data_IF_162650895144
#
_entry.id   IF_162650895144
#
_cell.length_a   1.000
_cell.length_b   1.000
_cell.length_c   1.000
_cell.angle_alpha   90.00
_cell.angle_beta   90.00
_cell.angle_gamma   90.00
#
_symmetry.space_group_name_H-M   'P 1'
#
loop_
_entity.id
_entity.type
_entity.pdbx_description
1 polymer ?
#
# COMPACT_ATOMS: atom_id res chain seq x y z
N UNK A 1 -3.20 5.38 -14.95
CA UNK A 1 -2.81 6.39 -15.93
C UNK A 1 -4.08 7.29 -16.04
N UNK A 2 -4.88 6.56 -16.15
CA UNK A 2 -6.79 7.37 -16.34
C UNK A 2 -6.66 8.69 -15.49
N UNK A 3 -6.16 8.78 -14.08
CA UNK A 3 -6.49 9.28 -13.10
C UNK A 3 -5.51 10.93 -13.89
N UNK A 4 -4.18 10.50 -14.32
CA UNK A 4 -3.00 11.31 -14.84
C UNK A 4 -3.36 12.13 -16.27
N UNK A 5 -4.03 11.18 -16.68
CA UNK A 5 -4.85 12.15 -18.35
C UNK A 5 -5.88 13.03 -18.02
N UNK A 6 -6.47 12.27 -16.84
CA UNK A 6 -7.61 13.39 -16.86
C UNK A 6 -7.09 14.58 -15.88
N UNK A 7 -6.26 14.57 -15.39
CA UNK A 7 -5.75 15.93 -14.58
C UNK A 7 -4.96 16.79 -15.67
N UNK A 8 -4.42 16.28 -16.74
CA UNK A 8 -4.23 17.32 -17.53
C UNK A 8 -5.27 17.68 -18.25
N UNK A 9 -6.11 17.08 -19.12
CA UNK A 9 -6.83 17.07 -19.87
C UNK A 9 -8.08 18.56 -18.74
N UNK A 10 -8.17 18.36 -17.36
CA UNK A 10 -8.57 19.49 -16.61
C UNK A 10 -7.35 20.68 -16.60
N UNK A 11 -6.38 20.58 -15.98
CA UNK A 11 -5.41 21.27 -16.31
C UNK A 11 -5.76 22.58 -17.42
N UNK A 12 -5.67 22.04 -18.92
CA UNK A 12 -5.46 22.59 -20.05
C UNK A 12 -6.75 23.13 -20.64
N UNK A 13 -7.98 22.18 -19.94
CA UNK A 13 -9.09 22.96 -20.29
C UNK A 13 -9.24 24.39 -19.44
N UNK A 14 -8.64 23.99 -17.78
CA UNK A 14 -8.92 25.62 -17.02
C UNK A 14 -7.60 26.50 -17.47
N UNK A 15 -7.07 26.27 -18.16
CA UNK A 15 -5.62 27.01 -18.49
C UNK A 15 -6.35 27.77 -20.26
N UNK A 16 -6.65 27.12 -20.94
CA UNK A 16 -7.40 27.33 -22.41
C UNK A 16 -9.02 28.17 -22.28
N UNK A 17 -9.80 27.20 -21.75
CA UNK A 17 -11.22 27.99 -21.03
C UNK A 17 -11.29 29.18 -19.65
N UNK A 18 -10.57 29.27 -19.44
CA UNK A 18 -10.63 29.94 -18.33
C UNK A 18 -11.77 30.96 -18.42
N UNK A 19 -11.78 31.99 -19.28
CA UNK A 19 -12.39 33.14 -19.17
C UNK A 19 -14.22 32.51 -19.40
N UNK A 20 -13.94 31.57 -20.05
CA UNK A 20 -15.50 30.71 -20.40
C UNK A 20 -15.80 30.17 -19.58
N UNK A 21 -15.68 29.08 -18.96
CA UNK A 21 -15.79 28.42 -17.58
C UNK A 21 -16.16 29.16 -16.65
N UNK A 22 -15.07 30.15 -15.86
CA UNK A 22 -16.03 30.99 -14.88
C UNK A 22 -17.13 32.20 -15.73
N UNK A 23 -17.29 32.05 -16.80
CA UNK A 23 -18.47 32.86 -17.05
C UNK A 23 -19.53 32.23 -17.20
N UNK A 24 -19.61 31.55 -17.71
CA UNK A 24 -20.48 29.99 -17.32
C UNK A 24 -20.86 29.94 -15.55
N UNK A 25 -19.89 29.52 -14.90
CA UNK A 25 -20.49 29.41 -13.23
C UNK A 25 -20.95 30.42 -12.92
N UNK A 26 -20.93 31.93 -13.27
CA UNK A 26 -21.56 32.98 -12.60
C UNK A 26 -22.40 34.06 -13.51
N UNK A 27 -22.50 33.73 -14.69
CA UNK A 27 -23.69 34.37 -15.13
C UNK A 27 -23.81 33.03 -16.91
N UNK A 28 -24.57 31.85 -16.41
CA UNK A 28 -24.56 31.61 -18.06
C UNK A 28 -25.83 31.75 -18.86
N UNK A 29 -26.39 32.26 -18.40
CA UNK A 29 -27.67 33.30 -19.56
C UNK A 29 -27.21 34.11 -20.07
N UNK A 30 -25.87 34.92 -19.66
CA UNK A 30 -25.74 36.08 -20.50
C UNK A 30 -24.50 35.66 -21.65
N UNK A 31 -23.92 34.81 -21.42
CA UNK A 31 -22.86 33.87 -21.98
C UNK A 31 -23.94 33.41 -23.34
N UNK A 32 -25.07 32.71 -23.29
CA UNK A 32 -25.58 31.99 -23.83
C UNK A 32 -26.36 33.47 -24.90
N UNK A 33 -26.61 34.36 -24.39
CA UNK A 33 -27.48 35.65 -24.94
C UNK A 33 -26.56 36.01 -25.90
N UNK A 34 -25.21 36.20 -25.79
CA UNK A 34 -24.39 37.29 -26.23
C UNK A 34 -23.04 36.55 -27.36
N UNK A 35 -22.80 34.95 -26.81
CA UNK A 35 -22.24 34.35 -27.79
C UNK A 35 -23.16 32.95 -28.17
N UNK A 36 -22.53 33.05 -29.29
CA UNK A 36 -23.14 31.30 -30.03
C UNK A 36 -22.29 30.08 -29.04
N UNK A 37 -21.74 30.59 -28.72
CA UNK A 37 -20.40 29.69 -28.52
C UNK A 37 -21.11 28.82 -26.67
N UNK A 38 -22.07 29.48 -26.38
CA UNK A 38 -22.22 29.30 -24.64
C UNK A 38 -23.14 27.73 -24.48
N UNK A 39 -23.60 27.55 -25.35
CA UNK A 39 -24.21 26.07 -25.43
C UNK A 39 -22.65 24.95 -25.46
N UNK A 40 -22.06 25.31 -25.78
CA UNK A 40 -20.41 24.27 -26.24
C UNK A 40 -19.85 24.31 -25.00
N UNK A 41 -19.76 25.67 -24.57
CA UNK A 41 -18.80 25.87 -23.22
C UNK A 41 -20.03 25.23 -22.01
N UNK A 42 -20.94 25.27 -21.72
CA UNK A 42 -22.09 24.54 -20.96
C UNK A 42 -21.67 22.90 -21.11
N UNK A 43 -21.85 22.06 -22.31
CA UNK A 43 -21.71 20.90 -22.45
C UNK A 43 -20.03 20.57 -21.88
N UNK A 44 -19.08 21.25 -22.27
CA UNK A 44 -17.78 20.62 -22.46
C UNK A 44 -17.27 21.39 -20.61
N UNK A 45 -17.88 22.08 -19.68
CA UNK A 45 -17.98 21.99 -18.44
C UNK A 45 -18.83 20.70 -17.82
N UNK A 46 -19.74 20.40 -18.20
CA UNK A 46 -20.44 19.55 -17.24
C UNK A 46 -19.81 17.73 -18.00
N UNK A 47 -19.06 17.67 -18.87
CA UNK A 47 -18.57 16.80 -19.48
C UNK A 47 -16.81 16.85 -18.51
N UNK A 48 -16.51 17.93 -17.67
CA UNK A 48 -15.21 18.17 -17.08
C UNK A 48 -15.50 17.69 -15.62
N UNK A 49 -16.75 17.94 -15.63
CA UNK A 49 -17.10 17.71 -13.92
C UNK A 49 -17.75 16.20 -14.04
N UNK A 50 -18.44 15.82 -14.87
CA UNK A 50 -18.83 14.23 -15.10
C UNK A 50 -17.25 13.69 -15.15
N UNK A 51 -16.27 13.51 -15.81
CA UNK A 51 -14.99 13.15 -15.85
C UNK A 51 -14.09 12.88 -14.83
N UNK A 52 -14.28 14.30 -13.70
CA UNK A 52 -13.53 14.19 -12.73
C UNK A 52 -14.05 13.56 -11.31
N UNK A 53 -15.40 13.64 -11.99
CA UNK A 53 -16.45 12.90 -10.22
C UNK A 53 -15.80 10.95 -10.60
N UNK A 54 -15.79 10.85 -12.01
CA UNK A 54 -15.73 9.24 -12.34
C UNK A 54 -14.69 8.58 -11.70
N UNK A 55 -13.75 9.69 -12.22
CA UNK A 55 -12.14 9.64 -11.89
C UNK A 55 -12.11 9.43 -10.15
N UNK A 56 -12.35 10.25 -9.62
CA UNK A 56 -12.53 10.29 -8.17
C UNK A 56 -13.49 9.00 -7.79
N UNK A 57 -14.38 8.64 -8.25
CA UNK A 57 -15.17 7.04 -7.51
C UNK A 57 -14.49 6.10 -7.85
N UNK A 58 -13.43 5.82 -8.75
CA UNK A 58 -12.50 4.97 -8.92
C UNK A 58 -11.19 4.87 -7.83
N UNK A 59 -11.08 5.98 -7.26
CA UNK A 59 -9.83 6.25 -6.50
C UNK A 59 -10.29 6.34 -4.84
N UNK A 60 -11.53 6.39 -4.66
CA UNK A 60 -12.27 7.39 -3.50
C UNK A 60 -13.59 6.28 -2.69
N UNK A 61 -13.94 6.12 -4.25
CA UNK A 61 -15.56 6.01 -3.85
C UNK A 61 -16.35 6.85 -3.90
N UNK A 62 -17.83 6.48 -3.91
CA UNK A 62 -18.72 7.61 -4.67
C UNK A 62 -18.99 8.46 -3.33
N UNK A 63 -19.33 8.18 -2.22
CA UNK A 63 -19.87 9.46 -1.43
C UNK A 63 -18.33 10.18 -0.93
N UNK A 64 -17.32 9.68 -0.86
CA UNK A 64 -16.26 10.15 -0.43
C UNK A 64 -15.33 11.22 -1.29
N UNK A 65 -15.55 10.87 -2.74
CA UNK A 65 -15.38 11.33 -4.12
C UNK A 65 -16.11 13.11 -4.12
N UNK A 66 -17.71 13.25 -3.76
CA UNK A 66 -18.43 14.21 -3.86
C UNK A 66 -17.65 15.18 -2.72
N UNK A 67 -17.29 14.73 -1.57
CA UNK A 67 -17.13 15.00 -0.21
C UNK A 67 -15.59 16.37 -0.74
N UNK A 68 -14.83 15.42 -1.60
CA UNK A 68 -13.40 15.72 -2.09
C UNK A 68 -13.39 17.20 -3.34
N UNK A 69 -14.66 17.40 -3.82
CA UNK A 69 -14.94 18.06 -4.51
C UNK A 69 -16.17 19.13 -4.06
N UNK A 70 -16.34 19.28 -3.06
CA UNK A 70 -17.07 20.21 -2.20
C UNK A 70 -15.84 20.74 -0.86
N UNK A 71 -15.70 20.01 -0.27
CA UNK A 71 -15.10 20.93 1.00
C UNK A 71 -14.02 21.86 0.42
N UNK A 72 -12.71 21.44 -0.39
CA UNK A 72 -11.82 22.46 -0.52
C UNK A 72 -12.26 23.77 -0.68
N UNK A 73 -13.31 23.75 -2.07
CA UNK A 73 -13.54 25.27 -2.46
C UNK A 73 -14.51 25.74 -1.50
N UNK A 74 -15.35 25.35 -0.59
CA UNK A 74 -16.57 25.60 0.48
C UNK A 74 -15.60 25.91 1.70
N UNK A 75 -14.19 25.37 2.08
CA UNK A 75 -13.43 25.87 2.33
C UNK A 75 -12.63 27.25 2.14
N UNK A 76 -12.30 27.30 0.92
CA UNK A 76 -12.01 28.44 0.32
C UNK A 76 -12.44 29.85 0.19
N UNK A 77 -13.98 29.70 -0.01
CA UNK A 77 -14.93 30.38 0.14
C UNK A 77 -14.80 31.29 1.31
N UNK A 78 -14.49 31.03 2.48
CA UNK A 78 -14.72 31.79 3.80
C UNK A 78 -13.50 32.91 3.73
N UNK A 79 -12.54 32.67 2.95
CA UNK A 79 -11.08 33.13 2.76
C UNK A 79 -11.13 34.56 1.67
N UNK A 80 -11.49 34.11 0.92
CA UNK A 80 -11.66 35.20 -0.56
C UNK A 80 -12.96 35.50 -1.20
N UNK A 81 -13.31 36.47 -2.10
CA UNK A 81 -13.93 36.48 -2.72
C UNK A 81 -13.72 36.39 -4.39
N UNK A 82 -12.54 35.83 -4.51
CA UNK A 82 -11.76 36.70 -5.84
C UNK A 82 -11.61 34.76 -6.46
N UNK A 83 -12.44 34.96 -7.94
CA UNK A 83 -12.37 33.61 -8.39
C UNK A 83 -11.38 32.93 -8.43
N UNK A 84 -9.91 33.92 -8.79
CA UNK A 84 -8.51 33.61 -9.19
C UNK A 84 -8.20 32.53 -7.93
N UNK A 85 -8.23 33.66 -6.80
CA UNK A 85 -7.53 32.94 -5.26
C UNK A 85 -8.71 31.50 -4.59
N UNK A 86 -9.79 31.91 -5.19
CA UNK A 86 -10.76 30.89 -4.57
C UNK A 86 -10.49 29.04 -5.30
N UNK A 87 -9.88 29.65 -6.16
CA UNK A 87 -9.55 27.66 -7.16
C UNK A 87 -8.02 27.82 -6.97
N UNK A 88 -7.29 28.85 -6.37
CA UNK A 88 -5.54 28.15 -5.88
C UNK A 88 -5.94 27.57 -4.42
N UNK A 89 -6.44 28.45 -3.72
CA UNK A 89 -6.38 28.16 -2.41
C UNK A 89 -7.39 26.60 -2.53
N UNK A 90 -8.18 26.65 -2.72
CA UNK A 90 -9.19 25.32 -2.94
C UNK A 90 -8.04 24.18 -3.30
N UNK A 91 -6.99 24.47 -4.49
CA UNK A 91 -6.36 23.19 -4.92
C UNK A 91 -5.17 23.16 -3.85
N UNK A 92 -4.83 24.19 -3.14
CA UNK A 92 -3.99 23.73 -1.94
C UNK A 92 -4.36 23.86 -0.72
N UNK A 93 -5.64 23.52 -0.24
CA UNK A 93 -6.25 22.72 0.34
C UNK A 93 -6.28 21.45 0.07
N UNK A 94 -6.94 21.28 -1.05
CA UNK A 94 -6.76 20.17 -1.23
C UNK A 94 -5.88 19.26 -1.52
N UNK A 95 -4.42 19.47 -1.90
CA UNK A 95 -3.75 19.00 -1.99
C UNK A 95 -2.85 18.76 -0.09
N UNK A 96 -2.71 19.69 0.62
CA UNK A 96 -2.38 19.37 2.17
C UNK A 96 -3.41 18.57 2.76
N UNK A 97 -4.53 18.78 2.20
CA UNK A 97 -5.77 17.25 3.00
C UNK A 97 -5.22 16.53 2.51
N UNK A 98 -5.51 16.02 1.26
CA UNK A 98 -4.65 14.49 0.62
C UNK A 98 -3.11 13.99 1.33
N UNK A 99 -2.37 14.61 1.40
CA UNK A 99 -0.99 14.89 1.71
C UNK A 99 -1.35 14.47 3.41
N UNK A 100 -1.84 15.14 4.09
CA UNK A 100 -1.97 15.00 5.72
C UNK A 100 -3.14 13.27 5.81
N UNK A 101 -3.92 13.71 4.78
CA UNK A 101 -4.68 12.18 4.88
C UNK A 101 -4.22 10.85 4.50
N UNK A 102 -3.22 10.78 3.48
CA UNK A 102 -2.45 9.51 3.24
C UNK A 102 -1.31 9.24 4.34
N UNK A 103 -0.82 10.56 5.21
CA UNK A 103 -0.12 10.64 6.08
C UNK A 103 -0.81 9.40 7.55
N UNK A 104 -1.93 10.00 8.19
CA UNK A 104 -3.14 9.62 9.10
C UNK A 104 -3.42 8.28 8.71
N UNK A 105 -3.53 7.80 7.17
CA UNK A 105 -3.62 6.66 6.62
C UNK A 105 -2.64 5.72 7.11
N UNK A 106 -1.40 5.84 7.20
CA UNK A 106 0.05 5.16 7.33
C UNK A 106 0.05 5.27 8.54
N UNK A 107 -0.10 6.15 9.93
CA UNK A 107 -0.04 6.26 11.18
C UNK A 107 -1.64 5.37 11.95
N UNK A 108 -2.66 5.45 11.16
CA UNK A 108 -3.75 5.15 12.31
C UNK A 108 -4.43 3.67 11.33
N UNK A 109 -3.63 3.46 10.38
CA UNK A 109 -4.52 2.17 9.78
C UNK A 109 -5.51 2.22 9.05
N UNK A 110 -6.29 3.96 8.49
CA UNK A 110 -7.58 3.95 8.08
C UNK A 110 -7.19 3.65 6.80
N UNK A 111 -8.52 3.62 6.01
CA UNK A 111 -9.21 3.69 4.43
C UNK A 111 -8.51 5.18 4.25
N UNK A 112 -7.68 5.16 3.12
CA UNK A 112 -7.14 5.94 2.39
C UNK A 112 -8.12 7.42 2.05
N UNK A 113 -9.17 6.88 1.25
CA UNK A 113 -10.26 7.64 1.22
C UNK A 113 -10.80 8.37 2.29
N UNK A 114 -11.27 7.64 3.64
CA UNK A 114 -11.90 8.38 3.93
C UNK A 114 -11.15 9.29 5.14
N UNK A 115 -9.81 8.81 5.15
CA UNK A 115 -8.73 9.89 5.97
C UNK A 115 -8.40 11.26 5.08
N UNK A 116 -8.32 11.26 3.99
CA UNK A 116 -8.49 12.00 3.20
C UNK A 116 -9.48 13.06 3.38
N UNK A 117 -10.60 12.74 2.82
CA UNK A 117 -12.08 13.39 3.39
C UNK A 117 -11.95 13.89 4.60
N UNK A 118 -12.01 13.29 5.76
CA UNK A 118 -11.63 13.88 7.55
C UNK A 118 -10.83 14.61 7.16
N UNK A 119 -9.56 14.90 6.15
CA UNK A 119 -8.38 15.87 6.49
C UNK A 119 -9.18 17.15 5.79
N UNK A 120 -9.89 16.93 4.94
CA UNK A 120 -10.53 17.91 3.90
C UNK A 120 -11.74 19.00 5.05
N UNK A 121 -12.39 17.59 5.83
CA UNK A 121 -13.43 18.07 6.81
C UNK A 121 -13.11 19.37 7.73
N UNK A 122 -11.85 18.61 8.66
CA UNK A 122 -11.05 19.48 9.23
C UNK A 122 -11.17 20.70 8.67
N UNK A 123 -9.75 20.89 7.49
CA UNK A 123 -9.74 22.04 7.00
C UNK A 123 -10.94 23.50 6.90
N UNK A 124 -11.81 22.35 6.28
CA UNK A 124 -13.08 22.81 6.48
C UNK A 124 -13.69 23.80 7.57
N UNK A 125 -13.92 22.87 8.54
CA UNK A 125 -13.99 23.60 9.88
C UNK A 125 -13.41 24.32 10.79
N UNK A 126 -12.00 24.38 11.03
CA UNK A 126 -11.07 25.49 10.95
C UNK A 126 -10.97 26.88 10.35
N UNK A 127 -11.64 26.58 8.78
CA UNK A 127 -11.91 27.82 8.16
C UNK A 127 -13.30 28.30 8.35
N UNK A 128 -13.96 27.54 8.81
CA UNK A 128 -15.70 28.28 9.28
C UNK A 128 -14.97 28.85 10.82
N UNK A 129 -14.53 28.63 11.43
CA UNK A 129 -14.24 28.66 13.33
C UNK A 129 -13.38 30.32 12.72
N UNK A 130 -12.49 30.25 11.98
CA UNK A 130 -11.69 31.35 11.80
C UNK A 130 -12.49 32.26 11.06
N UNK A 131 -13.65 32.34 9.91
CA UNK A 131 -14.38 33.41 9.40
C UNK A 131 -14.86 34.03 10.69
N UNK A 132 -15.84 32.94 11.55
CA UNK A 132 -16.68 33.71 12.54
C UNK A 132 -15.90 34.74 14.35
N UNK A 133 -14.78 34.31 13.97
CA UNK A 133 -13.54 34.93 14.73
C UNK A 133 -13.64 35.90 14.03
N UNK A 134 -12.94 36.26 13.22
CA UNK A 134 -12.92 37.62 12.38
C UNK A 134 -13.57 38.34 12.34
N UNK A 135 -14.95 38.04 12.26
CA UNK A 135 -16.39 38.55 12.08
C UNK A 135 -16.74 39.48 13.24
N UNK A 136 -16.73 38.41 14.22
CA UNK A 136 -16.46 38.80 15.43
C UNK A 136 -15.78 39.72 16.06
N UNK A 137 -14.38 40.00 15.83
CA UNK A 137 -13.53 41.52 15.95
C UNK A 137 -13.30 42.18 14.93
N UNK A 138 -14.45 42.23 13.79
CA UNK A 138 -14.76 43.12 13.39
C UNK A 138 -16.23 43.71 13.68
N UNK A 139 -17.05 43.45 14.37
CA UNK A 139 -18.25 44.20 14.89
C UNK A 139 -17.41 44.28 16.31
N UNK A 140 -16.35 43.52 17.07
CA UNK A 140 -16.33 44.71 18.23
C UNK A 140 -15.28 45.95 17.51
N UNK A 141 -14.83 45.79 16.50
CA UNK A 141 -14.03 46.81 16.04
C UNK A 141 -14.79 48.12 15.46
N UNK A 142 -15.71 48.13 15.51
CA UNK A 142 -17.13 49.15 14.89
C UNK A 142 -17.46 49.57 16.25
N UNK A 143 -17.36 49.55 17.38
CA UNK A 143 -17.66 50.43 18.25
C UNK A 143 -16.61 51.56 18.88
N UNK A 144 -15.61 51.66 17.74
CA UNK A 144 -14.20 52.59 18.33
C UNK A 144 -13.84 53.46 17.09
N UNK A 145 -13.92 54.82 16.72
CA UNK A 145 -13.32 55.77 15.74
C UNK A 145 -12.60 55.89 15.22
N UNK A 146 -11.64 55.46 14.18
CA UNK A 146 -10.34 56.53 13.91
C UNK A 146 -10.15 56.33 12.58
N UNK A 147 -9.48 57.07 11.13
CA UNK A 147 -9.27 56.96 9.91
C UNK A 147 -7.97 56.50 10.19
N UNK A 148 -7.98 55.49 9.26
CA UNK A 148 -6.88 54.16 8.89
C UNK A 148 -6.49 54.73 7.29
N UNK A 149 -4.93 55.06 7.38
CA UNK A 149 -4.38 54.88 6.14
C UNK A 149 -4.32 53.94 5.18
N UNK A 150 -4.64 53.36 3.81
CA UNK A 150 -4.49 52.88 3.03
C UNK A 150 -3.43 51.87 2.84
N UNK A 151 -2.18 52.47 2.99
CA UNK A 151 -0.65 52.04 2.13
C UNK A 151 -0.10 50.73 2.91
N UNK A 152 -0.90 49.74 4.57
CA UNK A 152 0.47 49.04 4.46
C UNK A 152 -0.56 47.81 4.81
N UNK A 153 -0.88 46.90 3.71
CA UNK A 153 -1.03 45.36 4.44
C UNK A 153 -0.59 44.60 3.29
N UNK A 154 0.33 43.57 3.84
CA UNK A 154 0.55 42.14 3.56
C UNK A 154 1.63 42.14 2.73
N UNK A 155 2.58 41.44 2.72
CA UNK A 155 3.08 40.16 3.92
C UNK A 155 4.30 39.71 4.21
N UNK A 156 4.03 39.26 5.72
CA UNK A 156 5.81 39.25 6.10
C UNK A 156 5.48 37.45 6.47
N UNK A 157 4.78 36.87 5.70
CA UNK A 157 5.22 35.48 5.63
C UNK A 157 6.20 34.53 4.76
N UNK A 158 6.90 35.86 4.06
CA UNK A 158 7.92 35.10 2.91
C UNK A 158 9.92 35.27 3.54
N UNK A 159 10.09 34.80 5.25
CA UNK A 159 10.94 35.28 5.60
C UNK A 159 11.24 34.21 7.00
N UNK A 160 10.47 32.99 6.67
CA UNK A 160 10.76 31.71 8.29
C UNK A 160 11.11 30.49 7.36
N UNK A 161 11.78 30.29 5.68
CA UNK A 161 12.01 29.05 5.36
C UNK A 161 13.24 28.35 4.91
N UNK A 162 14.12 29.53 5.15
CA UNK A 162 15.58 29.47 5.05
C UNK A 162 16.35 28.93 5.86
N UNK A 163 15.92 28.83 7.18
CA UNK A 163 17.19 28.59 8.55
C UNK A 163 16.88 27.12 8.46
N UNK A 164 16.75 26.06 8.21
CA UNK A 164 16.65 24.53 8.57
C UNK A 164 17.51 23.81 7.37
N UNK A 165 18.12 23.57 6.67
CA UNK A 165 19.47 23.69 6.04
C UNK A 165 20.12 23.39 6.34
N UNK A 166 21.13 23.12 7.31
CA UNK A 166 22.41 22.22 7.80
C UNK A 166 22.71 21.60 8.89
N UNK A 167 22.08 20.16 9.26
CA UNK A 167 23.09 19.24 9.98
C UNK A 167 22.86 18.43 9.08
N UNK A 168 23.84 17.80 8.82
CA UNK A 168 24.22 16.40 8.01
C UNK A 168 24.23 15.90 9.14
N UNK A 169 22.93 15.01 9.68
CA UNK A 169 23.42 13.95 10.45
C UNK A 169 23.60 13.03 9.65
N UNK A 170 24.73 12.53 9.97
CA UNK A 170 25.61 11.04 9.60
C UNK A 170 24.54 9.86 9.70
N UNK A 171 23.83 9.74 8.83
CA UNK A 171 22.86 8.90 8.44
C UNK A 171 23.73 7.43 8.78
N UNK A 172 23.38 6.99 10.31
CA UNK A 172 23.80 5.76 10.41
C UNK A 172 22.97 4.85 10.06
N UNK A 173 23.13 3.72 9.64
CA UNK A 173 22.26 2.92 8.66
C UNK A 173 21.49 2.30 9.92
N UNK A 174 20.51 2.41 9.90
CA UNK A 174 19.88 1.85 10.97
C UNK A 174 19.46 -0.09 10.45
N UNK A 175 18.83 -0.94 11.67
CA UNK A 175 18.93 -2.36 11.10
C UNK A 175 17.96 -2.27 9.78
N UNK A 176 19.05 -3.80 8.72
CA UNK A 176 17.97 -3.38 7.46
C UNK A 176 16.21 -3.86 7.80
N UNK A 177 15.55 -3.31 7.50
CA UNK A 177 14.47 -3.56 6.68
C UNK A 177 14.27 -4.59 6.21
N UNK A 178 13.43 -5.88 6.45
CA UNK A 178 12.99 -6.93 6.17
C UNK A 178 12.07 -7.34 6.07
N UNK A 179 11.40 -7.44 5.13
CA UNK A 179 10.47 -8.14 4.78
C UNK A 179 9.45 -9.34 4.74
N UNK A 180 8.85 -10.27 4.72
CA UNK A 180 8.89 -11.37 4.89
C UNK A 180 6.82 -11.79 4.75
N UNK A 181 6.89 -12.63 3.53
CA UNK A 181 5.51 -12.39 2.69
C UNK A 181 4.53 -13.06 3.99
N UNK A 182 4.91 -14.12 4.60
CA UNK A 182 4.06 -14.90 5.39
C UNK A 182 4.49 -15.51 6.36
N UNK A 183 3.62 -15.47 7.40
CA UNK A 183 4.29 -15.75 8.94
C UNK A 183 5.76 -16.90 9.58
N UNK A 184 5.62 -17.97 8.87
CA UNK A 184 6.50 -18.97 8.76
C UNK A 184 7.83 -18.86 8.66
N UNK A 185 7.84 -18.26 7.14
CA UNK A 185 9.09 -17.54 6.84
C UNK A 185 9.73 -16.30 7.79
N UNK A 186 8.52 -15.94 8.12
CA UNK A 186 8.78 -14.39 9.33
C UNK A 186 9.43 -15.27 10.61
N UNK A 187 9.07 -16.39 11.04
CA UNK A 187 9.89 -16.55 12.39
C UNK A 187 10.69 -17.17 11.53
N UNK A 188 11.29 -17.79 11.04
CA UNK A 188 13.17 -18.34 10.32
C UNK A 188 13.35 -16.96 10.37
N UNK A 189 12.48 -15.81 9.80
CA UNK A 189 13.16 -14.91 9.78
C UNK A 189 14.27 -13.96 10.80
N UNK A 190 13.19 -14.02 12.04
CA UNK A 190 13.50 -13.87 13.30
C UNK A 190 13.82 -14.33 13.65
N UNK A 191 14.40 -15.46 14.29
CA UNK A 191 15.31 -16.62 14.40
C UNK A 191 16.95 -16.61 14.32
N UNK A 192 17.05 -16.16 12.78
CA UNK A 192 18.13 -15.84 12.30
C UNK A 192 18.53 -14.16 12.00
N UNK A 193 17.85 -13.24 11.86
CA UNK A 193 17.92 -12.32 12.17
C UNK A 193 18.43 -11.27 13.78
N UNK A 194 17.34 -11.77 14.12
CA UNK A 194 17.34 -11.42 16.44
C UNK A 194 16.84 -9.50 16.07
N UNK A 195 17.70 -9.15 17.16
CA UNK A 195 17.65 -7.84 17.02
C UNK A 195 18.37 -6.68 16.09
N UNK A 196 18.87 -7.61 14.84
CA UNK A 196 19.84 -6.35 14.00
C UNK A 196 19.09 -6.37 12.73
N UNK A 197 17.91 -7.18 12.66
CA UNK A 197 16.71 -6.68 11.85
C UNK A 197 15.60 -6.13 11.92
N UNK A 198 14.64 -5.46 11.04
CA UNK A 198 13.36 -4.97 11.48
C UNK A 198 12.19 -5.73 10.27
N UNK A 199 11.82 -6.30 11.32
CA UNK A 199 11.05 -7.39 10.51
C UNK A 199 9.38 -6.93 10.31
N UNK A 200 9.27 -6.84 8.89
CA UNK A 200 7.33 -6.87 8.90
C UNK A 200 7.37 -8.09 8.31
N UNK A 201 5.87 -8.77 8.59
CA UNK A 201 5.29 -9.88 8.15
C UNK A 201 3.72 -9.13 7.29
N UNK A 202 4.06 -9.66 5.63
CA UNK A 202 2.27 -9.52 5.28
C UNK A 202 1.43 -10.15 5.80
N UNK A 203 1.51 -11.20 5.11
CA UNK A 203 0.44 -12.70 5.85
C UNK A 203 0.57 -12.74 7.07
N UNK A 204 -0.05 -12.55 8.19
CA UNK A 204 -0.05 -12.60 9.23
C UNK A 204 -0.54 -14.59 9.66
N UNK A 205 -0.65 -14.61 11.30
CA UNK A 205 -0.93 -15.82 11.56
C UNK A 205 -2.36 -16.42 11.21
N UNK A 206 -2.60 -17.58 11.19
CA UNK A 206 -4.32 -18.00 10.43
C UNK A 206 -4.89 -17.61 9.25
N UNK A 207 -4.01 -16.54 8.64
CA UNK A 207 -4.34 -16.30 7.46
C UNK A 207 -3.81 -17.17 6.26
N UNK A 208 -4.28 -17.25 4.99
CA UNK A 208 -4.39 -17.88 4.13
C UNK A 208 -3.43 -17.43 3.17
N UNK A 209 -1.98 -17.56 2.17
CA UNK A 209 -1.57 -16.99 1.83
C UNK A 209 -1.23 -16.91 0.56
N UNK A 210 -2.00 -17.98 -0.04
CA UNK A 210 -2.54 -18.52 -1.32
C UNK A 210 -3.66 -17.09 -2.27
N UNK A 211 -4.74 -16.87 -1.32
CA UNK A 211 -5.81 -16.02 -1.56
C UNK A 211 -5.86 -14.22 -0.82
N UNK A 212 -4.07 -14.29 -0.79
CA UNK A 212 -3.91 -12.89 0.09
C UNK A 212 -3.78 -11.48 -0.74
N UNK A 213 -4.58 -10.78 -0.72
CA UNK A 213 -4.71 -9.14 -1.42
C UNK A 213 -3.64 -8.47 -0.42
N UNK A 214 -3.03 -7.73 -0.72
CA UNK A 214 -2.20 -6.99 -0.27
C UNK A 214 -2.95 -5.27 0.10
N UNK A 215 -2.38 -4.95 1.08
CA UNK A 215 -2.55 -3.45 1.41
C UNK A 215 -1.73 -2.43 0.96
N UNK A 216 -2.25 -1.09 0.84
CA UNK A 216 -1.17 -0.36 0.60
C UNK A 216 0.08 0.31 1.66
N UNK A 217 -0.34 -0.30 3.02
CA UNK A 217 0.79 -0.40 3.20
C UNK A 217 2.26 -1.48 3.28
N UNK A 218 1.55 -2.19 2.56
CA UNK A 218 2.42 -3.64 2.16
C UNK A 218 3.54 -2.86 1.58
N UNK A 219 2.50 -2.77 0.22
CA UNK A 219 3.43 -1.81 -1.10
C UNK A 219 4.50 -0.40 -0.07
N UNK A 220 4.07 -0.35 0.83
CA UNK A 220 5.25 0.80 1.38
C UNK A 220 5.52 -0.01 2.19
N UNK A 221 5.93 -0.92 2.92
CA UNK A 221 7.15 -1.94 3.32
C UNK A 221 7.73 -2.33 2.98
N UNK A 222 7.64 -2.95 1.57
CA UNK A 222 8.66 -3.37 0.23
C UNK A 222 9.17 -2.51 -0.44
N UNK A 223 8.43 -1.10 -0.52
CA UNK A 223 9.10 0.04 -0.92
C UNK A 223 10.62 0.50 -0.17
N UNK A 224 9.74 -0.18 1.47
CA UNK A 224 11.46 0.13 2.29
C UNK A 224 12.40 -0.56 2.59
N UNK A 225 11.81 -1.83 2.35
CA UNK A 225 12.77 -3.06 2.45
C UNK A 225 14.28 -2.99 2.20
N UNK A 226 15.28 -3.80 2.27
CA UNK A 226 16.35 -4.12 2.02
C UNK A 226 16.17 -5.36 1.32
N UNK A 227 16.01 -6.19 2.42
CA UNK A 227 15.67 -7.85 1.82
C UNK A 227 13.93 -7.92 1.42
N UNK A 228 13.52 -8.49 0.53
CA UNK A 228 11.84 -9.28 0.60
C UNK A 228 12.53 -10.73 0.26
N UNK A 229 11.63 -11.39 1.45
CA UNK A 229 11.88 -13.29 1.69
C UNK A 229 10.73 -13.32 1.08
N UNK A 230 10.47 -13.71 -0.32
CA UNK A 230 9.38 -14.98 -0.63
C UNK A 230 9.57 -16.06 -0.44
N UNK A 231 8.21 -16.99 -0.32
CA UNK A 231 8.59 -18.89 -0.37
C UNK A 231 9.17 -19.00 -1.66
N UNK A 232 8.38 -18.25 -2.88
CA UNK A 232 8.58 -19.20 -4.20
C UNK A 232 7.92 -20.22 -4.15
N UNK A 233 7.76 -20.95 -5.89
CA UNK A 233 7.09 -21.75 -6.17
C UNK A 233 5.53 -21.43 -6.31
N UNK A 234 5.24 -20.22 -6.73
CA UNK A 234 3.88 -19.34 -6.85
C UNK A 234 2.97 -19.56 -5.59
N UNK A 235 3.72 -19.62 -4.08
CA UNK A 235 2.40 -19.88 -3.30
C UNK A 235 2.11 -18.39 -3.30
N UNK A 236 2.76 -17.08 -3.57
CA UNK A 236 2.23 -16.05 -3.16
C UNK A 236 1.83 -15.17 -4.97
N UNK A 237 0.75 -15.21 -5.27
CA UNK A 237 0.20 -15.21 -6.19
C UNK A 237 0.68 -12.93 -6.46
N UNK A 238 0.23 -13.03 -5.41
CA UNK A 238 0.44 -11.07 -5.70
C UNK A 238 1.51 -10.53 -5.46
N UNK A 239 3.06 -11.41 -5.36
CA UNK A 239 3.90 -10.97 -4.77
C UNK A 239 4.79 -9.88 -6.28
N UNK A 240 4.28 -10.03 -7.72
CA UNK A 240 4.95 -9.61 -8.50
C UNK A 240 4.44 -7.81 -8.85
N UNK A 241 2.90 -8.38 -8.26
CA UNK A 241 2.40 -7.11 -8.61
C UNK A 241 2.56 -6.44 -7.55
N UNK A 242 2.77 -6.76 -6.21
CA UNK A 242 3.06 -5.93 -5.35
C UNK A 242 5.04 -5.05 -5.30
N UNK A 243 5.57 -5.99 -5.71
CA UNK A 243 7.04 -5.44 -6.45
C UNK A 243 6.98 -4.14 -7.02
N UNK A 244 6.21 -4.73 -8.59
CA UNK A 244 5.89 -3.21 -9.51
C UNK A 244 5.49 -2.67 -8.76
N UNK A 245 4.08 -2.57 -7.80
CA UNK A 245 3.78 -1.30 -7.46
C UNK A 245 4.61 -0.54 -6.39
N UNK A 246 5.23 -1.12 -5.62
CA UNK A 246 6.12 -0.69 -4.71
C UNK A 246 7.29 0.26 -4.92
N UNK A 247 7.64 -0.19 -6.27
CA UNK A 247 9.00 0.66 -6.97
C UNK A 247 10.14 0.13 -6.38
N UNK A 248 10.44 -1.30 -5.40
CA UNK A 248 11.14 -1.26 -4.50
C UNK A 248 13.21 -1.36 -5.20
N UNK A 249 13.93 -1.46 -4.38
CA UNK A 249 15.41 -1.94 -4.97
C UNK A 249 15.73 -3.18 -4.04
N UNK A 250 14.57 -3.48 -3.09
CA UNK A 250 15.30 -4.40 -2.25
C UNK A 250 15.46 -5.92 -2.81
N UNK A 251 16.28 -6.67 -2.39
CA UNK A 251 16.73 -8.07 -2.78
C UNK A 251 15.57 -8.53 -2.65
N UNK A 252 15.37 -9.33 -3.36
CA UNK A 252 13.81 -10.81 -3.89
C UNK A 252 14.42 -11.76 -3.57
N UNK A 253 14.44 -12.30 -2.81
CA UNK A 253 14.96 -13.80 -2.74
C UNK A 253 13.82 -14.72 -2.42
N UNK A 254 13.81 -15.99 -2.92
CA UNK A 254 13.18 -16.93 -3.15
C UNK A 254 13.76 -18.50 -1.96
N UNK A 255 13.40 -18.20 -0.74
CA UNK A 255 13.88 -19.29 -0.04
C UNK A 255 13.83 -20.71 -0.32
N UNK A 256 13.00 -21.23 -1.20
CA UNK A 256 13.13 -22.65 -1.75
C UNK A 256 14.10 -23.00 -2.95
N UNK A 257 14.74 -21.54 -3.22
CA UNK A 257 15.93 -21.98 -4.50
C UNK A 257 17.10 -22.74 -3.65
N UNK A 258 17.22 -22.90 -2.29
CA UNK A 258 18.04 -24.30 -1.70
C UNK A 258 17.49 -25.61 -1.47
N UNK A 259 15.90 -25.76 -1.25
CA UNK A 259 15.94 -26.85 -1.24
C UNK A 259 15.36 -27.75 -2.31
N UNK A 260 15.12 -28.85 -1.39
CA UNK A 260 14.78 -29.90 -2.55
C UNK A 260 13.16 -30.42 -2.65
N UNK A 261 13.05 -29.73 -3.87
CA UNK A 261 11.51 -29.38 -4.62
C UNK A 261 11.39 -30.31 -5.65
N UNK A 262 10.57 -31.27 -5.16
CA UNK A 262 10.70 -32.54 -6.18
C UNK A 262 9.85 -31.82 -7.57
N UNK A 263 10.12 -31.96 -8.31
CA UNK A 263 8.70 -31.58 -9.60
C UNK A 263 7.54 -32.57 -9.65
N UNK A 264 6.64 -31.42 -9.80
CA UNK A 264 5.07 -32.00 -9.69
C UNK A 264 4.31 -31.95 -10.77
N UNK A 265 4.42 -33.20 -11.95
CA UNK A 265 3.38 -32.83 -12.88
C UNK A 265 2.16 -32.39 -13.20
N UNK A 266 1.26 -32.63 -11.80
CA UNK A 266 -0.01 -32.12 -11.52
C UNK A 266 -0.35 -31.00 -11.13
N UNK A 267 1.16 -29.93 -10.88
CA UNK A 267 0.99 -28.50 -10.38
C UNK A 267 1.07 -27.76 -11.65
N UNK A 268 0.20 -26.11 -11.02
CA UNK A 268 -0.25 -25.54 -11.33
C UNK A 268 -1.37 -24.16 -11.09
N UNK A 269 -1.24 -22.69 -11.67
CA UNK A 269 -1.95 -22.01 -11.59
C UNK A 269 -2.51 -21.44 -12.57
N UNK A 270 -3.70 -20.81 -12.19
CA UNK A 270 -4.61 -20.24 -13.45
C UNK A 270 -3.83 -18.62 -12.95
N UNK A 271 -3.12 -17.79 -14.02
CA UNK A 271 -2.27 -15.64 -14.18
C UNK A 271 -3.77 -16.04 -14.98
N UNK A 272 -4.54 -14.37 -14.65
CA UNK A 272 -5.35 -13.68 -15.54
C UNK A 272 -4.71 -12.53 -15.77
N UNK A 273 -4.65 -12.79 -17.03
CA UNK A 273 -4.38 -11.66 -17.93
C UNK A 273 -5.42 -10.88 -18.93
N UNK A 274 -5.85 -9.64 -18.08
CA UNK A 274 -7.46 -8.87 -18.36
C UNK A 274 -8.46 -10.31 -18.20
N UNK A 275 -9.12 -10.47 -19.10
CA UNK A 275 -10.56 -11.33 -18.84
C UNK A 275 -10.05 -12.37 -19.70
N UNK A 276 -8.54 -13.19 -19.71
CA UNK A 276 -7.93 -14.65 -19.88
C UNK A 276 -7.67 -15.27 -18.82
N UNK A 277 -8.06 -16.38 -18.29
CA UNK A 277 -7.41 -17.33 -17.37
C UNK A 277 -6.33 -17.97 -18.26
N UNK A 278 -4.95 -18.06 -17.99
CA UNK A 278 -3.84 -18.77 -18.72
C UNK A 278 -3.86 -19.42 -17.73
N UNK A 279 -3.59 -20.96 -17.65
CA UNK A 279 -2.64 -21.93 -17.18
C UNK A 279 -1.39 -21.57 -17.15
N UNK A 280 -0.97 -21.72 -16.13
CA UNK A 280 0.73 -22.22 -16.02
C UNK A 280 1.17 -23.41 -15.13
N UNK A 281 1.63 -24.07 -16.32
CA UNK A 281 2.04 -25.15 -15.25
C UNK A 281 2.76 -24.70 -14.29
N UNK A 282 2.79 -24.91 -13.46
CA UNK A 282 3.51 -24.70 -12.15
C UNK A 282 4.10 -25.67 -11.61
N UNK A 283 5.55 -26.21 -11.56
CA UNK A 283 5.72 -27.83 -11.87
C UNK A 283 6.29 -27.76 -10.28
N UNK A 284 5.63 -27.30 -9.38
CA UNK A 284 6.10 -27.59 -7.95
C UNK A 284 5.03 -27.11 -6.83
N UNK A 285 4.90 -28.26 -5.90
CA UNK A 285 4.15 -28.13 -4.78
C UNK A 285 4.77 -26.60 -3.85
N UNK A 286 4.25 -25.84 -3.26
CA UNK A 286 5.11 -24.64 -2.59
C UNK A 286 5.54 -24.42 -1.56
N UNK A 287 4.97 -26.37 -0.61
CA UNK A 287 4.92 -26.66 0.86
C UNK A 287 5.72 -26.91 1.36
N UNK A 288 7.46 -26.97 1.14
CA UNK A 288 8.58 -27.35 1.09
C UNK A 288 8.95 -26.75 2.80
N UNK A 289 8.59 -26.13 3.17
CA UNK A 289 8.81 -26.37 4.95
C UNK A 289 8.14 -26.62 5.41
N UNK A 290 7.32 -27.93 5.02
CA UNK A 290 6.64 -29.44 5.59
C UNK A 290 7.79 -30.48 5.80
N UNK A 291 8.80 -30.30 4.99
CA UNK A 291 9.98 -30.46 5.30
C UNK A 291 11.20 -30.59 6.48
N UNK A 292 11.32 -30.65 7.67
CA UNK A 292 11.99 -30.07 8.33
C UNK A 292 13.72 -29.87 7.28
N UNK A 293 14.12 -30.77 6.84
CA UNK A 293 15.54 -30.71 6.37
C UNK A 293 15.09 -29.52 5.45
N UNK A 294 14.21 -29.38 4.22
CA UNK A 294 13.78 -27.99 3.90
C UNK A 294 13.87 -26.76 4.39
N UNK A 295 13.21 -26.80 5.51
CA UNK A 295 13.04 -25.20 6.81
C UNK A 295 14.71 -25.61 6.69
N UNK A 296 15.31 -26.23 7.01
CA UNK A 296 16.67 -25.97 7.32
C UNK A 296 17.87 -25.27 6.23
N UNK A 297 17.24 -25.61 5.08
CA UNK A 297 17.52 -25.17 3.79
C UNK A 297 17.76 -23.50 3.47
N UNK A 298 15.55 -23.44 3.64
CA UNK A 298 15.05 -22.30 3.96
C UNK A 298 16.25 -21.52 4.81
N UNK A 299 16.22 -21.81 5.80
CA UNK A 299 17.22 -21.11 6.89
C UNK A 299 18.45 -20.47 6.54
N UNK A 300 19.34 -21.14 5.42
CA UNK A 300 20.44 -21.15 5.03
C UNK A 300 20.74 -20.03 4.31
N UNK A 301 19.21 -19.96 3.46
CA UNK A 301 19.04 -18.82 2.18
C UNK A 301 19.05 -17.55 2.61
N UNK A 302 17.96 -17.72 3.92
CA UNK A 302 17.57 -16.16 4.82
C UNK A 302 19.37 -15.77 5.23
N UNK A 303 20.12 -16.55 5.85
CA UNK A 303 21.65 -16.21 6.49
C UNK A 303 22.50 -15.76 5.57
N UNK A 304 22.06 -16.28 4.48
CA UNK A 304 22.85 -15.93 3.10
C UNK A 304 22.60 -14.19 2.78
N UNK A 305 21.10 -14.25 2.41
CA UNK A 305 20.15 -12.98 2.39
C UNK A 305 21.25 -11.72 2.97
N UNK A 306 20.79 -12.28 4.60
CA UNK A 306 21.24 -11.14 5.45
C UNK A 306 22.32 -11.02 5.56
N UNK A 307 23.79 -11.64 5.28
CA UNK A 307 25.15 -11.49 5.06
C UNK A 307 25.46 -10.33 3.79
N UNK A 308 24.52 -10.84 2.47
CA UNK A 308 24.53 -9.89 1.41
C UNK A 308 24.09 -8.45 1.65
N UNK A 309 22.99 -8.26 2.81
CA UNK A 309 22.28 -7.37 3.02
C UNK A 309 23.03 -6.17 3.70
N UNK A 310 23.35 -6.84 5.00
CA UNK A 310 24.36 -6.42 5.86
C UNK A 310 25.87 -7.47 6.23
N UNK A 311 27.03 -7.00 5.60
CA UNK A 311 27.99 -7.69 5.72
C UNK A 311 28.58 -7.88 7.52
N UNK A 312 28.43 -6.74 8.46
CA UNK A 312 28.97 -6.33 9.53
C UNK A 312 28.09 -7.50 10.41
N UNK A 313 26.97 -7.64 10.19
CA UNK A 313 26.01 -8.37 10.95
C UNK A 313 25.90 -10.14 10.78
N UNK A 314 27.20 -10.40 9.57
CA UNK A 314 27.39 -11.37 9.11
C UNK A 314 27.48 -12.91 10.17
N UNK A 315 28.32 -12.60 10.84
CA UNK A 315 28.61 -13.82 12.01
C UNK A 315 27.57 -13.78 12.71
N UNK A 316 27.12 -12.73 13.47
CA UNK A 316 25.80 -13.29 14.05
C UNK A 316 24.83 -13.63 13.32
N UNK A 317 24.36 -13.38 12.13
CA UNK A 317 23.16 -14.35 11.26
C UNK A 317 23.69 -15.81 11.09
N UNK A 318 25.23 -15.97 10.36
CA UNK A 318 25.49 -17.24 10.69
C UNK A 318 25.41 -18.11 11.73
N UNK A 319 25.81 -17.73 13.14
CA UNK A 319 25.75 -18.20 14.37
C UNK A 319 24.60 -18.10 14.94
N UNK A 320 23.16 -17.28 14.35
CA UNK A 320 22.38 -17.66 14.94
C UNK A 320 21.84 -18.58 14.01
N UNK A 321 21.49 -18.92 12.68
CA UNK A 321 21.20 -19.91 12.12
C UNK A 321 21.74 -21.37 12.46
N UNK A 322 23.07 -21.29 12.27
CA UNK A 322 23.73 -22.66 13.15
C UNK A 322 23.21 -23.25 14.56
N UNK A 323 22.76 -21.84 15.28
CA UNK A 323 22.00 -22.27 16.25
C UNK A 323 20.53 -22.98 16.07
N UNK A 324 19.96 -22.28 14.93
CA UNK A 324 18.29 -22.85 14.91
C UNK A 324 18.30 -23.44 14.05
N UNK A 325 19.29 -23.98 13.38
CA UNK A 325 19.43 -25.58 12.55
C UNK A 325 19.44 -26.97 13.45
N UNK A 326 20.24 -26.76 14.97
CA UNK A 326 20.35 -27.72 15.74
C UNK A 326 19.00 -28.32 16.39
N UNK A 327 18.56 -27.30 16.57
CA UNK A 327 16.96 -27.36 17.17
C UNK A 327 15.99 -27.65 16.20
N UNK A 328 16.10 -27.62 14.62
CA UNK A 328 15.43 -28.25 13.85
C UNK A 328 15.89 -29.85 13.41
N UNK A 329 17.48 -30.24 13.71
CA UNK A 329 17.84 -31.58 13.67
C UNK A 329 17.17 -32.30 14.54
N UNK A 330 16.97 -31.82 15.78
CA UNK A 330 16.43 -32.59 17.35
C UNK A 330 14.60 -32.23 16.95
N UNK A 331 13.91 -31.51 16.20
CA UNK A 331 12.74 -31.34 15.75
C UNK A 331 12.79 -32.61 14.81
N UNK A 332 13.43 -33.01 13.75
CA UNK A 332 13.22 -33.77 12.63
C UNK A 332 13.49 -35.25 13.43
N UNK A 333 14.58 -35.51 13.84
CA UNK A 333 14.80 -36.84 14.75
C UNK A 333 13.47 -36.62 15.80
N UNK A 334 12.65 -36.20 16.43
CA UNK A 334 11.75 -36.43 17.40
C UNK A 334 10.25 -36.62 16.33
N UNK A 335 10.27 -35.79 15.29
CA UNK A 335 9.18 -36.57 14.28
C UNK A 335 9.84 -37.76 13.89
N UNK A 336 10.10 -38.32 13.62
CA UNK A 336 10.77 -39.39 13.07
C UNK A 336 10.26 -41.22 13.68
N UNK A 337 10.71 -40.45 14.88
CA UNK A 337 10.87 -41.00 15.77
C UNK A 337 9.02 -41.56 16.34
N UNK A 338 8.39 -40.16 16.62
CA UNK A 338 7.06 -39.93 16.71
C UNK A 338 6.16 -40.88 15.83
N UNK A 339 6.64 -40.39 14.51
CA UNK A 339 5.84 -41.37 13.35
C UNK A 339 6.32 -42.86 13.35
N UNK A 340 7.56 -43.33 13.33
CA UNK A 340 8.05 -44.42 13.33
C UNK A 340 7.62 -45.37 14.68
N UNK A 341 6.60 -44.79 15.66
CA UNK A 341 6.57 -45.38 16.64
C UNK A 341 5.00 -45.80 16.07
N UNK A 342 4.41 -45.34 15.18
CA UNK A 342 2.80 -45.51 14.61
C UNK A 342 2.83 -46.83 14.16
N UNK A 343 1.82 -47.95 14.15
CA UNK A 343 1.42 -48.92 13.44
C UNK A 343 1.57 -48.07 11.76
N UNK A 344 2.34 -48.90 10.66
CA UNK A 344 1.85 -48.70 9.24
C UNK A 344 0.00 -48.17 8.65
N UNK A 345 -0.23 -49.28 9.02
CA UNK A 345 -2.17 -49.30 8.74
C UNK A 345 -2.74 -48.18 9.13
N UNK A 346 -1.86 -47.77 10.75
CA UNK A 346 -2.60 -45.77 11.43
C UNK A 346 -2.21 -44.82 11.03
N UNK A 347 -1.34 -44.81 9.12
CA UNK A 347 -0.87 -43.47 9.24
C UNK A 347 -1.49 -42.87 7.85
N UNK A 348 -2.72 -42.01 8.12
CA UNK A 348 -3.57 -41.68 7.06
C UNK A 348 -4.40 -40.77 7.75
N UNK A 349 -4.17 -39.47 7.09
CA UNK A 349 -4.91 -38.48 8.30
C UNK A 349 -5.85 -37.52 7.08
N UNK A 350 -7.02 -36.53 7.29
CA UNK A 350 -7.67 -36.17 6.62
C UNK A 350 -7.46 -34.53 6.67
N UNK A 351 -7.46 -33.34 6.05
CA UNK A 351 -6.78 -32.30 6.33
C UNK A 351 -7.93 -31.66 5.29
N UNK A 352 -7.97 -29.99 5.36
CA UNK A 352 -8.47 -29.52 4.65
C UNK A 352 -8.00 -29.24 3.04
N UNK A 353 -7.18 -29.46 3.13
CA UNK A 353 -5.74 -29.51 1.62
C UNK A 353 -5.08 -29.55 1.08
N UNK A 354 -4.26 -29.71 0.04
CA UNK A 354 -3.48 -30.82 0.08
C UNK A 354 -1.82 -30.26 -0.12
N UNK A 355 -1.51 -29.78 1.53
CA UNK A 355 -0.29 -28.96 1.71
C UNK A 355 0.95 -29.45 2.41
N UNK A 356 0.36 -31.39 2.67
CA UNK A 356 1.45 -31.90 3.30
C UNK A 356 2.19 -33.03 2.84
N UNK A 357 1.76 -32.74 1.41
CA UNK A 357 2.64 -33.52 0.56
C UNK A 357 4.57 -34.06 0.72
N UNK A 358 4.92 -33.07 1.16
CA UNK A 358 6.56 -32.63 1.76
C UNK A 358 6.69 -33.54 3.09
N UNK A 359 5.73 -33.58 4.16
CA UNK A 359 5.65 -34.23 5.02
C UNK A 359 5.36 -35.37 5.19
N UNK A 360 4.71 -35.96 3.80
CA UNK A 360 4.34 -37.28 3.79
C UNK A 360 5.43 -37.61 3.02
N UNK A 361 5.99 -37.51 2.24
CA UNK A 361 7.49 -38.19 1.37
C UNK A 361 8.85 -37.73 2.61
N UNK A 362 8.65 -37.40 3.62
CA UNK A 362 9.68 -37.70 4.39
C UNK A 362 9.58 -38.34 5.53
N UNK A 363 8.15 -38.41 5.83
CA UNK A 363 8.06 -39.05 7.63
C UNK A 363 7.27 -40.06 7.49
N UNK A 364 6.41 -40.24 5.87
CA UNK A 364 5.42 -41.64 5.86
C UNK A 364 4.08 -41.77 6.44
N UNK A 365 3.76 -40.23 6.30
CA UNK A 365 2.01 -40.36 6.70
C UNK A 365 1.21 -40.03 5.93
N UNK A 366 0.27 -40.64 5.25
CA UNK A 366 -0.53 -40.32 3.91
C UNK A 366 -1.42 -39.18 4.17
N UNK A 367 -2.00 -38.37 3.48
CA UNK A 367 -2.94 -37.18 4.05
C UNK A 367 -3.92 -37.52 2.65
N UNK A 368 -5.17 -36.91 2.84
CA UNK A 368 -6.16 -37.29 1.78
C UNK A 368 -6.69 -35.62 2.27
N UNK A 369 -7.31 -35.07 0.82
CA UNK A 369 -8.16 -33.55 1.13
C UNK A 369 -9.35 -33.04 0.10
N UNK A 370 -10.02 -32.74 0.45
CA UNK A 370 -11.01 -32.00 -0.68
C UNK A 370 -10.41 -30.84 -1.78
N UNK A 371 -9.76 -30.00 -1.11
CA UNK A 371 -9.09 -29.00 -1.75
C UNK A 371 -7.68 -30.11 -2.65
N UNK A 372 -6.88 -29.42 -3.54
CA UNK A 372 -5.70 -29.80 -4.22
C UNK A 372 -4.98 -28.44 -3.44
N UNK A 373 -3.82 -28.42 -4.65
CA UNK A 373 -2.61 -27.81 -3.85
C UNK A 373 -2.51 -25.99 -3.22
N UNK A 374 -3.56 -25.69 -3.84
CA UNK A 374 -4.01 -24.34 -4.01
C UNK A 374 -5.16 -24.05 -3.73
N UNK A 375 -5.71 -23.53 -2.52
CA UNK A 375 -7.20 -22.66 -1.84
C UNK A 375 -8.05 -22.11 -3.39
N UNK A 376 -7.00 -21.05 -3.81
CA UNK A 376 -8.06 -20.54 -5.17
C UNK A 376 -8.89 -21.02 -5.68
N UNK A 377 -8.31 -22.57 -6.20
CA UNK A 377 -9.23 -23.34 -7.09
C UNK A 377 -10.14 -24.17 -6.26
N UNK A 378 -11.02 -23.47 -6.15
CA UNK A 378 -12.24 -24.32 -5.86
C UNK A 378 -12.63 -26.08 -6.61
N UNK A 379 -12.66 -26.97 -5.80
CA UNK A 379 -13.26 -28.22 -6.45
C UNK A 379 -14.12 -28.23 -7.31
N UNK A 380 -13.88 -28.61 -9.00
CA UNK A 380 -14.42 -28.48 -9.36
C UNK A 380 -15.58 -29.67 -9.50
N UNK A 381 -16.88 -28.99 -8.99
CA UNK A 381 -18.18 -30.69 -9.35
C UNK A 381 -18.51 -31.18 -10.37
#
# INVERSE_FOLDING_TARGET
MLIALVLVVTALAFGLLWRALVAECLDPLFLRSESGMGTVVHFGFLALVVLNLVAGFQALGTLLAVGLMILPVAAAHFWTQSARLMVALAVAIGAVSSAGGMLLSCHLSLPSGPAITLSAGAAYVVSVLSARAACWCRACRSAGTGPRDPRKRIPMILRSLAALMLSAVAVQAGPPQVVATFSIIGDMAARVGGDRIELQVLVGPDADAHVYEPRPRDAMAVARANVVLTNGLALESFVDRLIAASGTDAAIVALTDGADVPEDPAGGHYQYVGDQAIWHAGAHDPHAWQSVPNARACVATIAGAFCAADAEGCEVYRANAARYAKDLNALDAEIRTAIGALPEDCRTVVVAHNAFRYFSEEYGIAFLSPQGTSTAARAAD
#
